data_IF_863631661012
#
_entry.id   IF_863631661012
#
_cell.length_a   1.000
_cell.length_b   1.000
_cell.length_c   1.000
_cell.angle_alpha   90.00
_cell.angle_beta   90.00
_cell.angle_gamma   90.00
#
_symmetry.space_group_name_H-M   'P 1'
#
loop_
_entity.id
_entity.type
_entity.pdbx_description
1 polymer ?
#
# COMPACT_ATOMS: atom_id res chain seq x y z
N UNK A 1 13.81 -14.28 -2.80
CA UNK A 1 14.68 -14.64 -4.38
C UNK A 1 14.33 -13.47 -5.29
N UNK A 2 15.45 -13.15 -5.81
CA UNK A 2 15.51 -12.16 -7.11
C UNK A 2 14.99 -12.92 -8.37
N UNK A 3 14.05 -12.42 -9.47
CA UNK A 3 13.29 -13.45 -10.33
C UNK A 3 15.02 -13.20 -11.45
N UNK A 4 15.45 -14.76 -11.92
CA UNK A 4 16.24 -14.79 -13.13
C UNK A 4 15.96 -13.71 -13.89
N UNK A 5 14.84 -13.17 -14.23
CA UNK A 5 14.54 -12.39 -15.50
C UNK A 5 14.30 -11.33 -15.06
N UNK A 6 14.65 -10.20 -14.07
CA UNK A 6 13.87 -8.92 -13.87
C UNK A 6 14.29 -7.84 -14.36
N UNK A 7 15.02 -7.79 -15.74
CA UNK A 7 15.26 -6.71 -17.16
C UNK A 7 13.75 -7.12 -17.76
N UNK A 8 12.76 -8.33 -17.81
CA UNK A 8 11.83 -8.48 -18.42
C UNK A 8 10.12 -7.56 -17.87
N UNK A 9 10.71 -6.80 -16.82
CA UNK A 9 9.59 -5.74 -16.68
C UNK A 9 8.22 -6.71 -15.79
N UNK A 10 8.43 -7.65 -16.11
CA UNK A 10 7.60 -9.00 -15.46
C UNK A 10 7.66 -10.25 -15.40
N UNK A 11 8.01 -10.57 -13.96
CA UNK A 11 8.49 -11.52 -13.35
C UNK A 11 7.29 -12.84 -13.33
N UNK A 12 7.24 -13.81 -12.97
CA UNK A 12 6.33 -14.75 -12.48
C UNK A 12 6.29 -15.13 -11.29
N UNK A 13 7.71 -14.57 -10.35
CA UNK A 13 7.44 -14.53 -9.07
C UNK A 13 6.20 -13.72 -8.39
N UNK A 14 5.74 -12.92 -9.56
CA UNK A 14 4.46 -11.92 -8.79
C UNK A 14 3.17 -12.87 -9.15
N UNK A 15 3.21 -13.81 -9.86
CA UNK A 15 1.96 -15.01 -9.83
C UNK A 15 1.88 -15.44 -8.75
N UNK A 16 0.66 -15.70 -7.74
CA UNK A 16 0.66 -16.27 -6.51
C UNK A 16 0.01 -17.24 -7.14
N UNK A 17 0.85 -18.35 -6.65
CA UNK A 17 0.24 -19.82 -6.57
C UNK A 17 -0.51 -20.07 -5.22
N UNK A 18 -1.30 -20.80 -4.84
CA UNK A 18 -1.61 -21.58 -3.56
C UNK A 18 -2.28 -23.19 -3.98
N UNK A 19 -1.22 -23.61 -3.09
CA UNK A 19 -1.79 -25.11 -3.57
C UNK A 19 -2.79 -25.56 -2.27
N UNK A 20 -3.96 -25.87 -2.16
CA UNK A 20 -4.82 -26.23 -1.31
C UNK A 20 -5.42 -27.70 -1.03
N UNK A 21 -5.04 -28.69 0.07
CA UNK A 21 -5.77 -29.76 0.16
C UNK A 21 -7.06 -29.80 0.58
N UNK A 22 -8.03 -30.27 -0.66
CA UNK A 22 -9.30 -30.41 0.60
C UNK A 22 -9.52 -31.81 1.21
N UNK A 23 -9.30 -31.86 2.78
CA UNK A 23 -9.23 -32.81 3.65
C UNK A 23 -10.83 -33.39 3.45
N UNK A 24 -12.12 -32.80 2.99
CA UNK A 24 -13.30 -33.05 3.50
C UNK A 24 -14.68 -32.39 2.19
N UNK A 25 -15.47 -33.87 2.23
CA UNK A 25 -16.42 -33.88 0.80
C UNK A 25 -17.30 -32.31 1.35
N UNK A 26 -17.80 -31.94 0.06
CA UNK A 26 -19.05 -30.63 0.82
C UNK A 26 -18.50 -29.72 1.33
N UNK A 27 -17.43 -29.15 1.22
CA UNK A 27 -16.83 -28.37 1.73
C UNK A 27 -16.37 -26.93 1.39
N UNK A 28 -16.39 -25.97 2.34
CA UNK A 28 -15.83 -24.42 1.12
C UNK A 28 -14.06 -24.37 1.59
N UNK A 29 -13.54 -24.44 0.61
CA UNK A 29 -12.15 -23.57 1.22
C UNK A 29 -11.76 -22.27 1.23
N UNK A 30 -11.09 -21.22 2.21
CA UNK A 30 -10.95 -20.29 1.77
C UNK A 30 -9.69 -20.18 2.13
N UNK A 31 -9.03 -19.06 0.81
CA UNK A 31 -7.37 -18.42 0.78
C UNK A 31 -7.33 -17.43 2.18
N UNK A 32 -6.48 -18.69 3.01
CA UNK A 32 -5.45 -17.82 4.18
C UNK A 32 -5.09 -16.29 3.54
N UNK A 33 -4.74 -15.93 2.25
CA UNK A 33 -4.44 -14.55 2.61
C UNK A 33 -5.16 -13.75 1.49
N UNK A 34 -5.20 -12.59 1.35
CA UNK A 34 -5.61 -11.46 0.67
C UNK A 34 -4.94 -11.84 -0.90
N UNK A 35 -5.85 -11.95 -2.30
CA UNK A 35 -5.14 -11.75 -3.58
C UNK A 35 -6.03 -10.28 -4.22
N UNK A 36 -5.02 -9.27 -4.97
CA UNK A 36 -5.28 -9.29 -6.14
C UNK A 36 -4.71 -9.26 -7.54
N UNK A 37 -6.25 -9.74 -8.39
CA UNK A 37 -6.14 -10.16 -9.27
C UNK A 37 -7.28 -9.82 -10.24
N UNK A 38 -6.79 -10.32 -11.53
CA UNK A 38 -7.86 -9.93 -13.32
C UNK A 38 -8.50 -11.53 -13.48
N UNK A 39 -7.49 -12.72 -13.23
CA UNK A 39 -7.89 -13.75 -13.63
C UNK A 39 -7.70 -14.73 -12.80
N UNK A 40 -8.44 -15.54 -12.26
CA UNK A 40 -8.24 -17.11 -11.54
C UNK A 40 -7.60 -18.42 -12.16
N UNK A 41 -6.93 -19.11 -12.30
CA UNK A 41 -6.80 -20.15 -12.79
C UNK A 41 -6.66 -21.20 -11.89
N UNK A 42 -7.61 -22.16 -12.12
CA UNK A 42 -7.83 -23.09 -10.78
C UNK A 42 -7.37 -25.00 -11.31
N UNK A 43 -6.64 -25.59 -11.09
CA UNK A 43 -6.02 -26.98 -11.60
C UNK A 43 -6.18 -27.67 -10.52
N UNK A 44 -6.57 -28.60 -10.88
CA UNK A 44 -7.00 -29.88 -10.14
C UNK A 44 -5.11 -30.67 -10.60
N UNK A 45 -4.70 -30.84 -9.20
CA UNK A 45 -3.21 -31.28 -9.57
C UNK A 45 -3.16 -32.77 -9.21
N UNK A 46 -4.09 -33.52 -8.33
CA UNK A 46 -4.03 -35.07 -7.40
C UNK A 46 -5.62 -34.96 -7.13
N UNK A 47 -6.36 -36.12 -7.06
CA UNK A 47 -7.33 -36.61 -6.56
C UNK A 47 -6.90 -38.08 -5.98
N UNK A 48 -7.60 -38.49 -5.05
CA UNK A 48 -7.52 -39.44 -4.31
C UNK A 48 -8.72 -40.67 -5.10
N UNK A 49 -8.27 -41.55 -5.21
CA UNK A 49 -8.42 -42.93 -5.87
C UNK A 49 -10.59 -43.12 -5.34
N UNK A 50 -10.85 -43.47 -5.85
CA UNK A 50 -12.32 -43.44 -5.74
C UNK A 50 -13.62 -42.18 -5.29
N UNK A 51 -12.64 -41.12 -5.43
CA UNK A 51 -13.38 -39.51 -5.42
C UNK A 51 -13.34 -38.68 -6.55
N UNK A 52 -14.66 -38.21 -6.99
CA UNK A 52 -14.58 -37.29 -8.17
C UNK A 52 -14.60 -35.87 -7.34
N UNK A 53 -13.75 -34.65 -7.76
CA UNK A 53 -13.25 -32.97 -7.42
C UNK A 53 -14.48 -32.50 -8.53
N UNK A 54 -15.24 -31.75 -7.89
CA UNK A 54 -16.55 -30.90 -8.52
C UNK A 54 -16.27 -29.51 -7.79
N UNK A 55 -15.76 -28.02 -8.62
CA UNK A 55 -16.37 -26.90 -8.01
C UNK A 55 -17.70 -26.58 -8.27
N UNK A 56 -18.66 -26.27 -7.04
CA UNK A 56 -19.54 -26.17 -7.20
C UNK A 56 -20.02 -24.15 -7.49
N UNK A 57 -19.17 -23.66 -6.51
CA UNK A 57 -18.89 -22.22 -6.78
C UNK A 57 -17.78 -21.41 -6.05
N UNK A 58 -17.64 -20.15 -6.33
CA UNK A 58 -16.54 -19.55 -6.12
C UNK A 58 -17.15 -17.85 -5.81
N UNK A 59 -16.93 -17.73 -4.82
CA UNK A 59 -17.20 -16.17 -4.15
C UNK A 59 -15.97 -15.57 -3.67
N UNK A 60 -15.78 -14.38 -3.42
CA UNK A 60 -15.07 -13.10 -3.44
C UNK A 60 -15.63 -12.29 -1.98
N UNK A 61 -14.81 -11.99 -1.55
CA UNK A 61 -14.88 -10.75 -0.29
C UNK A 61 -14.12 -9.43 -1.07
N UNK A 62 -14.57 -8.36 -1.39
CA UNK A 62 -13.74 -7.27 -1.60
C UNK A 62 -13.36 -6.30 0.16
N UNK A 63 -12.24 -6.05 -0.16
CA UNK A 63 -11.71 -5.89 1.18
C UNK A 63 -10.99 -4.51 0.81
N UNK A 64 -11.20 -3.19 1.87
CA UNK A 64 -10.95 -1.99 1.47
C UNK A 64 -10.58 -1.23 2.65
N UNK A 65 -9.70 -0.23 3.12
CA UNK A 65 -10.11 0.80 4.35
C UNK A 65 -10.94 1.78 4.05
N UNK A 66 -11.35 2.13 2.59
CA UNK A 66 -11.85 3.59 2.24
C UNK A 66 -13.05 3.60 2.70
N UNK A 67 -13.77 4.98 3.42
CA UNK A 67 -14.68 5.09 4.09
C UNK A 67 -16.04 5.43 2.50
N UNK A 68 -16.15 5.08 2.24
CA UNK A 68 -17.19 5.08 0.67
C UNK A 68 -18.27 6.05 0.86
N UNK A 69 -18.64 5.79 1.88
CA UNK A 69 -19.84 6.43 2.74
C UNK A 69 -19.49 8.39 2.52
N UNK A 70 -17.95 8.17 2.26
CA UNK A 70 -17.82 9.98 2.58
C UNK A 70 -17.58 10.96 1.32
N UNK A 71 -17.35 9.89 0.85
CA UNK A 71 -17.63 9.98 -1.46
C UNK A 71 -18.50 10.90 -1.72
N UNK A 72 -18.15 11.67 -2.33
CA UNK A 72 -19.07 12.60 -2.98
C UNK A 72 -18.50 13.13 -4.22
N UNK A 73 -19.35 13.10 -5.03
CA UNK A 73 -19.55 12.94 -7.06
C UNK A 73 -19.76 14.59 -6.97
N UNK A 74 -19.21 15.37 -7.70
CA UNK A 74 -19.22 16.61 -7.83
C UNK A 74 -20.84 16.34 -9.11
N UNK A 75 -21.65 17.32 -8.94
CA UNK A 75 -22.75 16.89 -9.96
C UNK A 75 -22.57 17.89 -11.12
N UNK A 76 -21.34 19.05 -11.31
CA UNK A 76 -21.62 19.78 -12.25
C UNK A 76 -19.92 19.51 -13.32
N UNK A 77 -19.61 17.86 -13.12
CA UNK A 77 -18.59 17.82 -14.15
C UNK A 77 -19.04 17.42 -15.46
N UNK A 78 -18.32 17.22 -16.45
CA UNK A 78 -18.48 16.58 -17.52
C UNK A 78 -18.39 15.17 -17.56
N UNK A 79 -19.01 14.20 -18.42
CA UNK A 79 -19.18 12.95 -18.40
C UNK A 79 -17.52 12.74 -18.75
N UNK A 80 -17.04 12.88 -19.00
CA UNK A 80 -15.39 12.86 -19.54
C UNK A 80 -14.80 12.81 -18.33
N UNK A 81 -15.13 13.94 -17.58
CA UNK A 81 -14.14 14.21 -16.31
C UNK A 81 -14.43 13.53 -15.15
N UNK A 82 -15.97 13.06 -15.47
CA UNK A 82 -16.63 12.63 -14.24
C UNK A 82 -16.12 10.44 -14.18
N UNK A 83 -15.87 10.15 -15.65
CA UNK A 83 -14.97 9.05 -15.59
C UNK A 83 -13.96 8.92 -15.16
N UNK A 84 -13.04 9.76 -15.66
CA UNK A 84 -11.48 9.88 -15.14
C UNK A 84 -11.74 10.02 -13.67
N UNK A 85 -12.60 10.65 -12.91
CA UNK A 85 -12.60 10.79 -11.54
C UNK A 85 -12.93 8.90 -10.95
N UNK A 86 -14.45 8.68 -11.28
CA UNK A 86 -14.51 7.38 -10.97
C UNK A 86 -13.21 6.20 -11.22
N UNK A 87 -12.30 6.11 -12.07
CA UNK A 87 -11.27 5.73 -12.23
C UNK A 87 -10.21 5.33 -11.36
N UNK A 88 -9.84 6.99 -11.05
CA UNK A 88 -9.13 7.59 -10.38
C UNK A 88 -9.54 6.75 -8.95
N UNK A 89 -10.26 7.48 -8.59
CA UNK A 89 -11.46 6.78 -6.83
C UNK A 89 -11.18 5.20 -6.76
N UNK A 90 -11.58 4.63 -7.58
CA UNK A 90 -11.30 3.33 -7.84
C UNK A 90 -9.49 2.39 -7.06
N UNK A 91 -9.02 3.55 -8.14
CA UNK A 91 -7.40 2.96 -8.01
C UNK A 91 -7.18 2.63 -6.52
N UNK A 92 -7.40 4.49 -5.88
CA UNK A 92 -6.78 4.94 -4.72
C UNK A 92 -7.76 3.43 -3.79
N UNK A 93 -8.82 3.56 -3.43
CA UNK A 93 -9.61 2.39 -2.94
C UNK A 93 -9.09 1.14 -2.98
N UNK A 94 -8.60 0.79 -4.23
CA UNK A 94 -7.92 -0.84 -4.57
C UNK A 94 -6.76 -0.60 -3.80
N UNK A 95 -5.71 0.32 -3.56
CA UNK A 95 -5.17 0.51 -3.12
C UNK A 95 -5.10 0.79 -1.24
N UNK A 96 -6.12 1.10 -0.80
CA UNK A 96 -6.38 1.69 0.77
C UNK A 96 -6.45 -0.12 1.54
N UNK A 97 -5.91 -0.65 2.03
CA UNK A 97 -6.10 -1.57 2.61
C UNK A 97 -5.18 -1.51 3.84
N UNK A 98 -4.61 -2.42 4.69
CA UNK A 98 -4.03 -2.43 5.92
C UNK A 98 -2.77 -1.29 5.74
N UNK A 99 -2.32 -0.72 4.43
CA UNK A 99 -1.69 0.81 4.52
C UNK A 99 -2.11 0.90 3.60
N UNK A 100 -1.44 1.90 2.72
CA UNK A 100 -1.26 2.12 1.40
C UNK A 100 -0.49 1.58 0.57
N UNK A 101 -1.05 0.78 -0.47
CA UNK A 101 -0.12 -0.61 -0.99
C UNK A 101 -0.20 0.09 -2.61
N UNK A 102 1.35 0.62 -2.45
CA UNK A 102 1.95 0.36 -4.11
C UNK A 102 2.16 -0.91 -5.02
N UNK A 103 1.26 -1.49 -6.35
CA UNK A 103 1.23 -2.16 -6.40
C UNK A 103 0.33 -3.05 -6.53
N UNK A 104 -0.67 -3.39 -5.29
CA UNK A 104 -1.42 -4.35 -4.96
C UNK A 104 -1.57 -5.92 -5.29
N UNK A 105 -1.11 -5.79 -6.89
CA UNK A 105 -0.80 -7.05 -7.27
C UNK A 105 0.63 -7.30 -7.65
N UNK A 106 1.33 -7.09 -7.36
CA UNK A 106 2.65 -6.89 -7.49
C UNK A 106 3.42 -6.83 -6.05
N UNK A 107 3.87 -5.97 -5.25
CA UNK A 107 4.84 -6.26 -4.23
C UNK A 107 4.32 -5.84 -2.47
N UNK A 108 2.73 -5.19 -2.65
CA UNK A 108 1.82 -4.75 -2.09
C UNK A 108 2.53 -3.90 -0.70
N UNK A 109 3.85 -3.20 -1.36
CA UNK A 109 4.72 -2.21 -0.21
C UNK A 109 3.86 -0.97 0.57
N UNK A 110 4.19 -0.74 1.05
CA UNK A 110 3.95 0.55 1.43
C UNK A 110 5.58 1.45 1.08
N UNK A 111 5.32 2.33 0.49
CA UNK A 111 6.15 3.62 -0.29
C UNK A 111 6.06 4.78 0.17
N UNK A 112 6.82 5.18 0.58
CA UNK A 112 7.28 6.64 1.53
C UNK A 112 6.53 7.69 0.77
N UNK A 113 7.12 7.56 -0.99
CA UNK A 113 6.71 8.45 -1.85
C UNK A 113 5.21 8.43 -2.68
N UNK A 114 4.60 7.13 -2.32
CA UNK A 114 3.20 7.15 -2.68
C UNK A 114 2.18 7.58 -1.80
N UNK A 115 2.76 7.21 -0.56
CA UNK A 115 1.83 7.40 0.69
C UNK A 115 1.68 9.01 0.61
N UNK A 116 2.75 9.81 -0.05
CA UNK A 116 2.27 11.31 -0.10
C UNK A 116 1.08 11.90 -1.25
N UNK A 117 1.41 11.15 -2.31
CA UNK A 117 0.32 11.46 -3.24
C UNK A 117 -0.92 10.45 -2.72
N UNK A 118 -1.23 9.54 -2.71
CA UNK A 118 -2.46 8.59 -1.99
C UNK A 118 -2.97 9.14 -1.16
N UNK A 119 -1.90 9.72 -0.06
CA UNK A 119 -2.90 10.25 1.38
C UNK A 119 -3.58 11.84 1.21
N UNK A 120 -3.15 12.49 0.00
CA UNK A 120 -3.81 13.73 -0.42
C UNK A 120 -4.78 13.55 -1.49
N UNK A 121 -4.72 12.21 -2.01
CA UNK A 121 -5.88 11.95 -2.55
C UNK A 121 -7.22 11.79 -1.64
N UNK A 122 -6.69 10.90 -1.30
CA UNK A 122 -7.56 10.39 -0.10
C UNK A 122 -8.48 11.49 0.78
N UNK A 123 -7.95 12.56 1.04
CA UNK A 123 -7.92 13.76 1.69
C UNK A 123 -9.10 14.88 0.98
N UNK A 124 -9.34 14.26 -0.44
CA UNK A 124 -10.20 15.25 -1.13
C UNK A 124 -10.89 13.80 -1.46
N UNK A 125 -10.74 12.61 -1.12
CA UNK A 125 -12.00 11.88 -1.87
C UNK A 125 -12.78 10.76 -0.47
N UNK A 126 -11.81 9.79 0.34
CA UNK A 126 -12.25 8.86 1.11
C UNK A 126 -12.25 9.67 2.91
N UNK A 127 -11.62 10.54 2.84
CA UNK A 127 -10.91 10.54 4.08
C UNK A 127 -11.25 9.86 5.31
N UNK A 128 -10.26 8.72 4.88
CA UNK A 128 -9.73 7.76 5.67
C UNK A 128 -8.53 8.11 6.69
N UNK A 129 -8.76 9.07 7.18
CA UNK A 129 -7.71 10.06 7.83
C UNK A 129 -6.26 8.74 8.45
N UNK A 130 -7.06 7.50 9.45
CA UNK A 130 -6.37 6.72 10.34
C UNK A 130 -5.84 6.00 9.40
N UNK A 131 -5.66 5.82 8.22
CA UNK A 131 -5.31 5.19 7.48
C UNK A 131 -3.45 6.03 7.06
N UNK A 132 -3.75 7.56 6.93
CA UNK A 132 -2.50 7.92 6.95
C UNK A 132 -1.77 8.07 8.18
N UNK A 133 -1.96 8.08 9.47
CA UNK A 133 -1.94 8.34 10.49
C UNK A 133 -1.13 6.89 10.83
N UNK A 134 -2.21 5.56 10.47
CA UNK A 134 -1.50 3.90 10.44
C UNK A 134 0.10 4.26 9.72
N UNK A 135 0.06 4.60 8.81
CA UNK A 135 1.35 4.79 7.52
C UNK A 135 2.39 5.36 7.92
N UNK A 136 1.96 6.96 8.92
CA UNK A 136 3.25 7.83 9.04
C UNK A 136 3.50 6.89 10.61
N UNK A 137 3.08 6.66 11.55
CA UNK A 137 3.73 5.50 12.31
C UNK A 137 4.30 4.62 12.15
N UNK A 138 3.94 4.03 11.47
CA UNK A 138 4.69 2.49 10.82
C UNK A 138 5.92 3.07 10.44
N UNK A 139 6.18 4.41 9.57
CA UNK A 139 7.43 4.72 9.38
C UNK A 139 8.39 4.86 10.34
N UNK A 140 7.74 5.54 11.09
CA UNK A 140 8.43 5.81 11.83
C UNK A 140 9.17 5.56 13.35
N UNK A 141 8.26 4.46 13.38
CA UNK A 141 9.15 3.06 14.54
C UNK A 141 9.77 2.04 13.14
N UNK A 142 9.60 2.05 12.38
CA UNK A 142 10.53 1.49 11.25
C UNK A 142 11.83 1.97 10.90
N UNK A 143 12.13 3.44 11.36
CA UNK A 143 13.45 4.38 11.10
C UNK A 143 14.27 3.46 11.86
N UNK A 144 16.00 3.46 10.98
CA UNK A 144 16.76 3.23 11.58
C UNK A 144 17.37 3.74 12.52
N UNK A 145 18.02 2.79 13.04
CA UNK A 145 18.64 3.67 14.57
C UNK A 145 19.26 4.85 14.61
N UNK A 146 19.61 5.66 13.56
CA UNK A 146 20.60 6.72 13.18
C UNK A 146 19.17 8.04 12.82
N UNK A 147 17.41 7.19 12.68
CA UNK A 147 16.81 7.59 12.89
C UNK A 147 16.48 8.27 11.03
N UNK A 148 16.99 7.65 10.76
CA UNK A 148 16.88 7.66 8.97
C UNK A 148 15.46 7.08 8.45
N UNK A 149 14.12 7.42 7.80
CA UNK A 149 13.26 6.20 7.26
C UNK A 149 14.03 5.98 6.01
N UNK A 150 13.07 4.23 5.95
CA UNK A 150 13.74 3.75 4.72
C UNK A 150 12.51 4.43 3.72
N UNK A 151 12.66 3.58 2.40
CA UNK A 151 11.83 4.19 1.20
C UNK A 151 10.61 3.48 1.27
N UNK A 152 10.41 2.31 1.59
CA UNK A 152 9.49 1.22 1.51
C UNK A 152 9.18 0.62 3.09
N UNK A 153 7.87 -0.19 3.53
CA UNK A 153 8.39 -1.48 4.72
C UNK A 153 7.13 -1.72 3.84
N UNK A 154 7.03 -3.26 4.60
CA UNK A 154 6.43 -4.22 4.87
C UNK A 154 5.77 -4.91 5.81
N UNK A 155 4.41 -5.19 6.06
CA UNK A 155 3.58 -4.87 7.23
C UNK A 155 3.76 -7.09 7.38
N UNK A 156 4.15 -8.30 6.76
CA UNK A 156 4.28 -9.34 6.41
C UNK A 156 5.50 -9.79 6.39
N UNK A 157 6.00 -10.64 6.99
CA UNK A 157 4.96 -11.69 8.00
C UNK A 157 5.14 -10.54 9.50
N UNK A 158 6.08 -10.15 9.76
CA UNK A 158 5.83 -9.13 10.65
C UNK A 158 6.32 -7.48 10.31
N UNK A 159 6.01 -6.45 10.64
CA UNK A 159 6.61 -4.92 10.21
C UNK A 159 7.72 -5.21 10.13
N UNK A 160 8.65 -4.84 9.01
CA UNK A 160 9.57 -4.49 8.67
C UNK A 160 10.09 -3.62 7.19
N UNK A 161 11.19 -2.74 7.57
CA UNK A 161 11.87 -1.87 6.20
C UNK A 161 12.42 -2.62 5.01
N UNK A 162 12.30 -2.19 3.89
CA UNK A 162 13.59 -2.60 3.08
C UNK A 162 14.42 -2.25 3.17
N UNK A 163 15.98 -2.98 4.07
CA UNK A 163 16.90 -2.34 4.38
C UNK A 163 17.97 -2.25 3.50
N UNK A 164 18.52 -0.82 3.71
CA UNK A 164 19.60 -0.13 2.84
C UNK A 164 18.65 0.76 1.27
N UNK A 165 18.23 0.53 1.14
CA UNK A 165 16.14 1.44 0.55
C UNK A 165 16.37 2.71 1.37
N UNK A 166 17.12 3.56 0.95
CA UNK A 166 16.96 5.00 1.23
C UNK A 166 16.65 5.86 0.05
N UNK A 167 15.90 6.86 0.10
CA UNK A 167 15.84 8.13 -0.72
C UNK A 167 16.05 9.41 -0.31
N UNK A 168 16.62 10.45 -0.51
CA UNK A 168 16.33 11.28 0.13
C UNK A 168 15.22 12.34 -0.16
N UNK A 169 14.63 12.38 -1.32
CA UNK A 169 13.01 13.21 -1.64
C UNK A 169 12.18 11.97 -1.39
N UNK A 170 11.93 11.10 -0.75
CA UNK A 170 10.85 10.26 0.02
C UNK A 170 11.16 11.04 1.13
N UNK A 171 12.16 10.62 2.02
CA UNK A 171 12.65 11.04 3.62
C UNK A 171 12.00 12.12 3.74
N UNK A 172 12.11 13.50 2.65
CA UNK A 172 11.30 14.97 3.17
C UNK A 172 9.84 14.66 2.33
N UNK A 173 9.28 13.85 1.91
CA UNK A 173 8.01 13.94 1.98
C UNK A 173 7.33 13.23 3.07
N UNK A 174 7.38 12.44 4.23
CA UNK A 174 7.46 12.29 5.27
C UNK A 174 6.58 13.39 5.99
N UNK A 175 7.74 13.98 5.97
CA UNK A 175 7.38 15.91 6.64
C UNK A 175 5.92 16.35 5.76
N UNK A 176 6.31 16.47 4.55
CA UNK A 176 5.44 16.79 3.97
C UNK A 176 3.60 16.32 4.23
N UNK A 177 3.86 14.81 4.09
CA UNK A 177 2.65 14.04 4.94
C UNK A 177 2.57 14.60 6.05
N UNK A 178 3.30 14.30 6.89
CA UNK A 178 2.63 14.55 8.17
C UNK A 178 1.94 16.11 8.14
N UNK A 179 2.63 17.23 7.81
CA UNK A 179 2.24 18.41 7.49
C UNK A 179 0.44 18.34 7.00
N UNK A 180 0.53 17.83 6.14
CA UNK A 180 -0.62 17.85 5.24
C UNK A 180 -1.83 17.33 6.18
N UNK A 181 -1.60 15.41 6.71
CA UNK A 181 -2.29 15.21 7.92
C UNK A 181 -2.58 16.14 8.84
N UNK A 182 -1.84 16.26 9.54
CA UNK A 182 -2.31 17.44 11.05
C UNK A 182 -2.85 19.01 10.25
N UNK A 183 -2.90 19.30 8.69
CA UNK A 183 -3.67 20.38 8.51
C UNK A 183 -5.58 19.98 8.39
N UNK A 184 -5.03 18.24 7.74
CA UNK A 184 -6.18 18.29 7.08
C UNK A 184 -7.31 17.98 8.67
N UNK A 185 -6.76 17.38 9.72
CA UNK A 185 -7.53 16.87 10.88
C UNK A 185 -7.24 17.20 11.99
N UNK A 186 -6.63 18.41 12.53
CA UNK A 186 -5.99 18.97 13.81
C UNK A 186 -5.78 18.49 14.55
N UNK A 187 -5.16 16.74 14.27
CA UNK A 187 -4.68 15.68 15.21
C UNK A 187 -2.82 16.68 15.63
N UNK A 188 -2.77 17.36 16.42
CA UNK A 188 -1.35 17.93 16.89
C UNK A 188 -0.96 16.67 17.94
N UNK A 189 -1.80 16.22 18.33
CA UNK A 189 -0.83 14.77 19.16
C UNK A 189 0.39 13.87 18.16
N UNK A 190 -0.41 13.43 17.13
CA UNK A 190 0.80 12.92 16.12
C UNK A 190 1.75 13.58 15.38
N UNK A 191 1.54 14.66 15.61
CA UNK A 191 2.36 16.39 14.80
C UNK A 191 3.36 16.33 15.50
N UNK A 192 3.07 16.20 17.50
CA UNK A 192 3.99 16.04 18.12
C UNK A 192 4.82 15.09 18.48
N UNK A 193 4.30 14.11 18.24
CA UNK A 193 4.98 12.83 18.72
C UNK A 193 5.67 12.42 17.35
N UNK A 194 5.90 12.87 16.27
CA UNK A 194 6.20 12.30 15.18
C UNK A 194 7.34 13.79 14.55
N UNK A 195 7.18 14.60 15.42
CA UNK A 195 7.83 15.82 14.78
C UNK A 195 9.38 15.53 14.82
N UNK A 196 9.74 15.07 16.06
CA UNK A 196 10.92 14.73 15.77
C UNK A 196 11.82 13.30 15.03
N UNK A 197 10.75 12.69 14.40
CA UNK A 197 11.10 12.48 13.51
C UNK A 197 11.61 13.06 11.85
N UNK A 198 9.86 13.23 11.57
CA UNK A 198 10.19 14.43 10.49
C UNK A 198 11.73 15.23 10.50
N UNK A 199 11.92 15.82 11.68
CA UNK A 199 12.84 16.81 11.73
C UNK A 199 14.31 16.16 11.27
N UNK A 200 14.75 15.15 11.99
CA UNK A 200 15.73 14.11 11.91
C UNK A 200 15.81 14.17 10.31
N UNK A 201 14.53 14.15 9.30
CA UNK A 201 14.63 14.13 7.73
C UNK A 201 15.37 15.19 7.19
N UNK A 202 14.75 16.26 7.83
CA UNK A 202 15.33 17.58 7.36
C UNK A 202 16.56 17.94 7.78
N UNK A 203 17.08 17.63 9.09
CA UNK A 203 18.59 18.16 9.85
C UNK A 203 19.84 16.99 8.47
N UNK A 204 18.95 15.84 8.29
CA UNK A 204 19.81 15.09 7.51
C UNK A 204 19.95 15.70 5.96
N UNK A 205 18.67 15.88 4.96
CA UNK A 205 18.46 16.73 3.70
C UNK A 205 19.93 17.93 3.59
N UNK A 206 19.97 18.74 4.47
CA UNK A 206 20.55 20.10 4.74
C UNK A 206 22.14 19.68 4.54
N UNK A 207 22.40 18.44 4.82
CA UNK A 207 23.81 17.98 4.71
C UNK A 207 24.48 17.84 3.11
N UNK A 208 23.16 17.54 2.12
CA UNK A 208 23.25 17.97 0.92
C UNK A 208 23.18 19.12 0.16
N UNK A 209 23.03 19.64 0.83
CA UNK A 209 22.76 21.33 0.68
C UNK A 209 24.24 22.01 -0.01
N UNK A 210 24.76 22.74 -1.00
CA UNK A 210 25.52 23.13 -1.49
C UNK A 210 25.55 24.54 -1.02
N UNK A 211 26.75 25.62 -1.11
CA UNK A 211 26.81 27.02 -1.12
C UNK A 211 25.66 27.62 -1.75
N UNK A 212 24.92 27.39 -2.42
CA UNK A 212 24.34 27.84 -3.75
C UNK A 212 22.77 27.58 -3.04
N UNK A 213 22.54 26.76 -2.56
CA UNK A 213 21.26 26.23 -1.80
C UNK A 213 20.56 24.61 -2.79
N UNK A 214 21.83 24.39 -3.57
CA UNK A 214 21.11 23.39 -4.81
C UNK A 214 21.71 21.78 -3.67
N UNK A 215 20.92 20.88 -3.77
CA UNK A 215 21.55 19.06 -3.75
C UNK A 215 22.29 18.94 -4.46
N UNK A 216 23.66 18.54 -3.35
CA UNK A 216 24.53 17.71 -4.59
C UNK A 216 24.40 16.41 -4.83
#
# INVERSE_FOLDING_TARGET
DMPENWTAGLSRAWMQDEILTVEQMDTTVTLARRVACRYIKIELLAESYGFDFALDGLSFTAETSAQTDRLSLPQTCSPQIRKIREVAVNTLQECMQTVYEDGPKRDRRLWLGDLYLESLANMYSFQTHDLTRRCLYLFAGLSAENGIIYANSFETPKPHPQYACYLLPYNLLFISTLLEYVNATGDMKTGRDLWKVGKRQLDDAIEYVDANGMFN
#
